data_IF_625795901683
#
_entry.id   IF_625795901683
#
_cell.length_a   1.000
_cell.length_b   1.000
_cell.length_c   1.000
_cell.angle_alpha   90.00
_cell.angle_beta   90.00
_cell.angle_gamma   90.00
#
_symmetry.space_group_name_H-M   'P 1'
#
loop_
_entity.id
_entity.type
_entity.pdbx_description
1 polymer ?
#
# COMPACT_ATOMS: atom_id res chain seq x y z
N UNK A 1 2.09 16.35 1.48
CA UNK A 1 1.23 15.54 1.71
C UNK A 1 1.67 14.54 2.80
N UNK A 2 0.89 14.27 3.60
CA UNK A 2 1.45 13.04 4.70
C UNK A 2 1.03 12.21 4.70
N UNK A 3 1.26 10.73 5.48
CA UNK A 3 0.61 9.86 5.27
C UNK A 3 0.24 9.32 6.84
N UNK A 4 -1.03 8.98 7.38
CA UNK A 4 -1.88 8.71 8.56
C UNK A 4 -2.55 7.46 8.44
N UNK A 5 -2.31 6.74 9.57
CA UNK A 5 -2.71 5.44 10.19
C UNK A 5 -4.30 5.64 10.50
N UNK A 6 -4.94 5.16 9.67
CA UNK A 6 -6.62 5.24 9.74
C UNK A 6 -6.79 4.48 10.97
N UNK A 7 -8.48 4.37 11.78
CA UNK A 7 -8.46 3.59 12.70
C UNK A 7 -8.94 2.30 11.98
N UNK A 8 -9.79 2.32 11.27
CA UNK A 8 -10.47 1.52 10.37
C UNK A 8 -9.92 2.01 8.67
N UNK A 9 -9.67 0.85 7.76
CA UNK A 9 -9.55 1.02 6.66
C UNK A 9 -10.63 -0.04 5.87
N UNK A 10 -11.55 0.83 5.08
CA UNK A 10 -12.99 0.63 4.42
C UNK A 10 -13.48 0.02 5.44
N UNK A 11 -14.08 0.34 6.31
CA UNK A 11 -14.82 -0.06 8.07
C UNK A 11 -14.14 -0.93 8.37
N UNK A 12 -13.06 -1.74 8.00
CA UNK A 12 -12.12 -2.64 8.75
C UNK A 12 -11.36 -2.28 10.05
N UNK A 13 -11.55 -3.08 11.01
CA UNK A 13 -10.61 -2.54 11.80
C UNK A 13 -9.00 -3.10 11.91
N UNK A 14 -8.16 -2.32 12.74
CA UNK A 14 -6.58 -2.61 12.91
C UNK A 14 -7.07 -4.06 13.78
N UNK A 15 -6.11 -5.25 13.05
CA UNK A 15 -5.98 -6.02 13.41
C UNK A 15 -4.60 -6.17 14.82
N UNK A 16 -4.79 -7.73 15.40
CA UNK A 16 -3.86 -7.16 16.72
C UNK A 16 -2.47 -8.46 16.62
N UNK A 17 -2.50 -9.14 15.48
CA UNK A 17 -1.39 -9.83 14.57
C UNK A 17 0.17 -8.85 14.59
N UNK A 18 0.93 -9.72 15.43
CA UNK A 18 1.91 -9.20 15.34
C UNK A 18 2.82 -9.86 14.24
N UNK A 19 2.90 -10.72 13.73
CA UNK A 19 3.48 -10.88 12.32
C UNK A 19 3.39 -10.28 11.80
N UNK A 20 2.04 -10.12 11.04
CA UNK A 20 1.78 -9.08 9.47
C UNK A 20 2.08 -7.83 10.04
N UNK A 21 1.37 -7.24 10.86
CA UNK A 21 2.23 -6.05 11.56
C UNK A 21 3.69 -6.02 11.19
N UNK A 22 4.51 -6.36 11.79
CA UNK A 22 5.69 -6.65 11.42
C UNK A 22 5.90 -6.74 10.15
N UNK A 23 5.53 -7.65 8.99
CA UNK A 23 5.35 -7.49 8.01
C UNK A 23 5.00 -6.25 7.37
N UNK A 24 4.17 -6.02 7.80
CA UNK A 24 3.89 -4.76 6.93
C UNK A 24 4.92 -3.41 7.48
N UNK A 25 5.24 -3.07 8.58
CA UNK A 25 6.25 -2.48 9.19
C UNK A 25 7.53 -2.44 8.44
N UNK A 26 8.24 -3.93 8.03
CA UNK A 26 9.18 -4.16 6.99
C UNK A 26 8.95 -3.51 5.68
N UNK A 27 7.63 -3.82 5.00
CA UNK A 27 7.33 -2.85 3.57
C UNK A 27 7.57 -1.94 3.92
N UNK A 28 6.99 -1.01 4.92
CA UNK A 28 7.17 0.43 5.61
C UNK A 28 8.54 1.02 5.53
N UNK A 29 9.65 0.10 5.75
CA UNK A 29 10.92 0.56 5.74
C UNK A 29 11.48 0.00 4.77
N UNK A 30 11.29 -0.69 4.18
CA UNK A 30 11.47 -0.54 2.90
C UNK A 30 10.81 0.42 1.43
N UNK A 31 9.78 0.89 1.98
CA UNK A 31 9.63 1.92 1.06
C UNK A 31 10.25 3.45 1.20
N UNK A 32 11.32 3.52 1.95
CA UNK A 32 11.78 4.62 2.37
C UNK A 32 12.79 4.83 1.79
N UNK A 33 13.18 3.61 0.74
CA UNK A 33 14.87 3.42 -0.20
C UNK A 33 14.45 4.43 -1.54
N UNK A 34 12.99 4.65 -1.39
CA UNK A 34 12.64 5.97 -2.58
C UNK A 34 12.64 7.31 -2.19
N UNK A 35 12.77 7.44 -0.97
CA UNK A 35 12.51 8.64 -0.35
C UNK A 35 14.17 9.36 -0.58
N UNK A 36 14.04 11.05 -1.50
CA UNK A 36 15.36 11.52 -1.01
C UNK A 36 15.11 12.41 0.01
N UNK A 37 15.93 11.41 1.18
CA UNK A 37 16.15 12.21 2.39
C UNK A 37 15.20 11.38 3.62
N UNK A 38 14.68 12.01 4.76
CA UNK A 38 13.47 11.35 5.61
C UNK A 38 12.53 10.94 5.41
N UNK A 39 11.64 10.39 6.22
CA UNK A 39 10.49 10.41 5.64
C UNK A 39 9.78 11.35 6.77
N UNK A 40 8.74 11.39 6.10
CA UNK A 40 8.14 13.04 7.25
C UNK A 40 6.89 12.12 7.75
N UNK A 41 6.14 11.03 7.53
CA UNK A 41 5.54 10.74 7.90
C UNK A 41 5.36 9.20 7.74
N UNK A 42 4.88 8.14 8.60
CA UNK A 42 4.91 6.86 7.70
C UNK A 42 3.62 5.81 8.51
N UNK A 43 3.86 5.12 7.73
CA UNK A 43 1.67 3.92 8.06
C UNK A 43 2.58 2.87 8.11
N UNK A 44 2.58 1.86 9.08
CA UNK A 44 2.51 0.18 8.63
C UNK A 44 1.82 -0.39 9.57
N UNK A 45 0.81 -0.86 8.90
CA UNK A 45 -0.32 -1.63 10.00
C UNK A 45 -1.14 -2.69 8.87
N UNK A 46 -2.00 -3.78 9.74
CA UNK A 46 -3.01 -4.10 9.88
C UNK A 46 -4.16 -4.47 10.05
N UNK A 47 -5.26 -4.54 8.92
CA UNK A 47 -6.78 -4.30 9.41
C UNK A 47 -7.23 -5.61 8.47
N UNK A 48 -7.70 -6.22 9.68
CA UNK A 48 -8.62 -7.63 9.32
C UNK A 48 -9.88 -7.70 10.51
N UNK A 49 -10.97 -8.16 10.04
CA UNK A 49 -12.16 -8.56 10.44
C UNK A 49 -11.64 -9.86 11.08
N UNK A 50 -11.64 -10.20 12.56
CA UNK A 50 -11.09 -11.73 12.78
C UNK A 50 -11.58 -13.16 11.92
N UNK A 51 -11.10 -13.78 11.85
CA UNK A 51 -11.74 -14.85 11.49
C UNK A 51 -11.97 -14.89 9.63
N UNK A 52 -11.89 -14.16 9.39
CA UNK A 52 -12.45 -12.93 7.63
C UNK A 52 -11.55 -12.77 7.26
N UNK A 53 -11.97 -12.76 5.39
CA UNK A 53 -11.52 -12.25 4.82
C UNK A 53 -11.86 -11.08 4.09
N UNK A 54 -11.51 -10.00 3.33
CA UNK A 54 -9.98 -9.81 3.55
C UNK A 54 -8.79 -9.42 4.78
N UNK A 55 -7.78 -9.64 4.28
CA UNK A 55 -6.77 -9.28 5.18
C UNK A 55 -6.28 -8.07 4.46
N UNK A 56 -5.63 -6.59 5.29
CA UNK A 56 -5.37 -5.61 4.56
C UNK A 56 -3.70 -5.06 5.05
N UNK A 57 -2.55 -5.61 4.82
CA UNK A 57 -1.50 -4.90 4.82
C UNK A 57 -0.92 -3.70 4.04
N UNK A 58 -0.68 -2.62 5.05
CA UNK A 58 -0.95 -0.65 4.57
C UNK A 58 0.45 -0.64 4.98
N UNK A 59 1.04 -0.23 3.95
CA UNK A 59 2.08 0.56 4.32
C UNK A 59 2.85 1.92 3.56
N UNK A 60 3.10 2.80 4.11
CA UNK A 60 2.92 3.94 3.29
C UNK A 60 4.17 5.14 4.22
N UNK A 61 4.45 5.59 3.46
CA UNK A 61 5.91 6.78 3.68
C UNK A 61 5.62 8.15 2.79
N UNK A 62 5.82 8.99 3.76
CA UNK A 62 5.38 10.64 3.52
C UNK A 62 7.07 11.21 2.59
N UNK A 63 7.65 12.32 2.08
CA UNK A 63 8.68 12.73 1.94
C UNK A 63 8.65 13.00 0.66
N UNK A 64 10.06 13.50 0.14
CA UNK A 64 10.52 13.57 -1.02
C UNK A 64 10.94 12.26 -1.90
N UNK A 65 10.13 12.10 -3.14
CA UNK A 65 10.14 11.17 -4.29
C UNK A 65 10.44 11.77 -5.41
N UNK A 66 11.60 10.88 -6.03
CA UNK A 66 12.40 12.11 -7.14
C UNK A 66 11.49 10.87 -8.18
N UNK A 67 11.91 9.71 -8.36
CA UNK A 67 10.75 9.58 -9.57
C UNK A 67 9.64 8.43 -9.19
N UNK A 68 8.59 9.05 -8.96
CA UNK A 68 7.30 8.39 -8.97
C UNK A 68 7.31 6.64 -9.76
N UNK A 69 7.45 6.87 -10.90
CA UNK A 69 7.08 6.05 -11.91
C UNK A 69 8.57 4.77 -11.94
N UNK A 70 9.63 5.37 -11.71
CA UNK A 70 11.01 4.16 -11.80
C UNK A 70 10.41 3.76 -10.24
N UNK A 71 10.23 4.27 -8.85
CA UNK A 71 9.72 3.83 -7.40
C UNK A 71 9.17 2.34 -7.71
N UNK A 72 7.79 2.76 -8.56
CA UNK A 72 6.90 1.47 -8.57
C UNK A 72 7.69 0.60 -9.62
N UNK A 73 8.47 1.13 -11.02
CA UNK A 73 8.97 -0.08 -11.31
C UNK A 73 10.16 -1.02 -10.85
N UNK A 74 10.61 -0.66 -9.72
CA UNK A 74 12.01 -1.03 -9.10
C UNK A 74 10.72 -1.99 -8.20
N UNK A 75 9.67 -1.22 -7.13
CA UNK A 75 8.78 -2.00 -6.05
C UNK A 75 8.35 -3.61 -6.77
N UNK A 76 7.96 -3.31 -8.24
CA UNK A 76 7.38 -4.77 -8.82
C UNK A 76 8.03 -5.68 -9.50
N UNK A 77 9.00 -4.95 -9.63
CA UNK A 77 10.47 -6.02 -10.09
C UNK A 77 10.75 -6.58 -8.57
N UNK A 78 10.69 -6.24 -7.43
CA UNK A 78 11.46 -7.10 -6.17
C UNK A 78 10.15 -8.05 -6.00
N UNK A 79 8.60 -8.06 -6.01
CA UNK A 79 7.75 -9.04 -5.94
C UNK A 79 7.96 -9.78 -7.42
N UNK A 80 8.47 -10.73 -7.54
CA UNK A 80 8.39 -11.93 -8.81
C UNK A 80 6.98 -12.95 -9.26
N UNK A 81 6.48 -12.95 -8.02
CA UNK A 81 5.45 -14.25 -7.48
C UNK A 81 4.19 -13.35 -8.20
N UNK A 82 3.68 -12.08 -8.30
CA UNK A 82 2.85 -11.40 -8.94
C UNK A 82 2.90 -11.29 -10.40
N UNK A 83 1.06 -11.30 -11.08
CA UNK A 83 1.42 -11.38 -12.48
C UNK A 83 0.35 -10.59 -12.94
N UNK A 84 0.53 -10.10 -14.09
CA UNK A 84 -1.02 -9.13 -14.38
C UNK A 84 -0.57 -7.64 -13.88
N UNK A 85 0.35 -7.50 -13.72
CA UNK A 85 1.00 -5.81 -13.17
C UNK A 85 0.63 -5.17 -14.23
N UNK A 86 -0.43 -4.09 -14.09
CA UNK A 86 -0.89 -2.99 -14.79
C UNK A 86 -1.54 -1.67 -14.21
N UNK A 87 -1.40 -0.79 -14.92
CA UNK A 87 -1.80 0.41 -14.39
C UNK A 87 -3.22 0.44 -13.80
N UNK A 88 -3.67 1.24 -12.51
CA UNK A 88 -4.91 1.12 -12.37
C UNK A 88 -4.80 2.96 -11.98
N UNK A 89 -6.05 3.52 -12.35
CA UNK A 89 -6.57 4.78 -11.40
C UNK A 89 -5.92 5.11 -9.92
N UNK A 90 -5.07 6.19 -10.40
CA UNK A 90 -4.64 6.73 -9.30
C UNK A 90 -5.35 7.80 -8.21
N UNK A 91 -6.60 7.97 -8.76
CA UNK A 91 -7.49 8.81 -7.87
C UNK A 91 -7.27 10.26 -7.82
N UNK A 92 -7.84 11.02 -7.20
CA UNK A 92 -7.94 12.70 -7.37
C UNK A 92 -6.61 12.99 -6.74
N UNK A 93 -6.15 12.34 -6.16
CA UNK A 93 -4.51 12.67 -6.04
C UNK A 93 -3.53 12.48 -7.07
N UNK A 94 -3.59 11.78 -7.76
CA UNK A 94 -2.75 11.73 -8.88
C UNK A 94 -1.30 11.30 -8.30
N UNK A 95 -0.19 10.98 -9.39
CA UNK A 95 0.45 10.14 -9.61
C UNK A 95 0.72 9.14 -10.19
N UNK A 96 1.28 8.20 -10.22
CA UNK A 96 1.22 6.50 -10.74
C UNK A 96 0.70 5.35 -9.66
N UNK A 97 -0.32 4.90 -10.30
CA UNK A 97 -0.78 3.64 -9.34
C UNK A 97 -0.60 2.40 -10.44
N UNK A 98 -0.17 0.98 -9.44
CA UNK A 98 -0.58 -0.07 -10.20
C UNK A 98 -1.31 -1.36 -9.33
N UNK A 99 -1.38 -2.26 -9.49
CA UNK A 99 -1.86 -3.41 -9.10
C UNK A 99 -1.69 -4.61 -9.40
N UNK A 100 -1.17 -5.84 -9.35
CA UNK A 100 -0.67 -6.82 -9.51
C UNK A 100 -0.64 -7.95 -8.70
N UNK A 101 -1.52 -9.25 -9.08
CA UNK A 101 -1.91 -10.42 -8.32
C UNK A 101 -1.45 -11.75 -8.20
N UNK A 102 -1.44 -12.12 -7.26
CA UNK A 102 -0.34 -13.76 -7.08
C UNK A 102 -1.03 -14.64 -5.97
N UNK A 103 -0.48 -15.34 -5.56
CA UNK A 103 -0.65 -16.27 -4.34
C UNK A 103 0.81 -15.92 -3.39
N UNK A 104 0.20 -16.33 -2.26
CA UNK A 104 1.23 -16.76 -1.43
C UNK A 104 0.20 -17.69 -0.10
N UNK A 105 1.25 -19.13 0.25
CA UNK A 105 0.36 -20.26 0.68
C UNK A 105 -0.57 -20.56 0.28
N UNK A 106 -1.03 -20.78 -1.43
CA UNK A 106 -2.41 -21.02 -1.67
C UNK A 106 -3.22 -19.64 -1.12
N UNK A 107 -3.13 -19.04 -0.70
CA UNK A 107 -3.66 -17.75 -0.66
C UNK A 107 -3.81 -16.61 -1.54
N UNK A 108 -5.20 -15.97 -1.96
CA UNK A 108 -4.98 -15.39 -3.51
C UNK A 108 -4.39 -13.59 -2.51
N UNK A 109 -3.57 -12.82 -3.48
CA UNK A 109 -3.04 -11.79 -2.66
C UNK A 109 -3.08 -10.75 -4.31
N UNK A 110 -3.59 -9.77 -3.67
CA UNK A 110 -3.37 -8.36 -4.73
C UNK A 110 -2.44 -7.22 -4.06
N UNK A 111 -1.68 -6.87 -5.07
CA UNK A 111 -0.57 -5.84 -4.13
C UNK A 111 -0.78 -4.18 -4.99
N UNK A 112 -1.17 -3.54 -4.67
CA UNK A 112 -1.72 -2.12 -5.43
C UNK A 112 -0.42 -1.10 -4.44
N UNK A 113 0.10 -0.22 -5.53
CA UNK A 113 0.72 0.66 -5.17
C UNK A 113 0.60 1.89 -5.58
N UNK A 114 0.50 2.81 -4.99
CA UNK A 114 0.89 4.27 -5.68
C UNK A 114 1.68 4.34 -5.67
N UNK A 115 2.35 6.23 -6.76
CA UNK A 115 3.64 6.98 -5.71
C UNK A 115 3.32 8.36 -6.62
N UNK A 116 3.59 9.37 -5.93
CA UNK A 116 4.18 10.83 -6.60
C UNK A 116 4.75 11.34 -5.94
N UNK A 117 4.98 12.52 -5.37
CA UNK A 117 6.19 13.49 -5.72
C UNK A 117 6.62 13.56 -3.91
N UNK A 118 5.05 13.55 -3.26
CA UNK A 118 5.42 13.20 -1.84
C UNK A 118 4.97 12.19 -1.09
N UNK A 119 4.36 11.17 -1.68
CA UNK A 119 3.82 10.19 -0.76
C UNK A 119 4.70 8.58 -2.08
N UNK A 120 4.65 7.39 -1.16
CA UNK A 120 4.82 6.27 -2.29
C UNK A 120 4.05 5.49 -1.16
N UNK A 121 3.38 4.54 -1.54
CA UNK A 121 2.60 3.29 -0.35
C UNK A 121 1.80 2.00 -1.11
N UNK A 122 1.50 1.38 -0.54
CA UNK A 122 1.40 0.04 -0.72
C UNK A 122 0.54 -0.80 0.41
N UNK A 123 -0.93 -1.58 -0.39
CA UNK A 123 -1.90 -2.11 0.08
C UNK A 123 -1.62 -3.17 -0.68
N UNK A 124 -1.25 -4.77 0.78
CA UNK A 124 -1.68 -6.13 0.30
C UNK A 124 -2.66 -6.59 0.71
N UNK A 125 -3.36 -6.84 -0.54
CA UNK A 125 -4.54 -7.80 0.25
C UNK A 125 -4.86 -9.26 0.16
N UNK A 126 -5.01 -9.65 1.10
CA UNK A 126 -4.91 -11.00 1.16
C UNK A 126 -6.69 -11.55 1.47
N UNK A 127 -6.47 -12.85 0.16
CA UNK A 127 -7.64 -13.48 0.40
C UNK A 127 -8.91 -12.44 -0.56
N UNK A 128 -8.35 -12.20 -1.45
CA UNK A 128 -9.00 -11.11 -2.46
C UNK A 128 -8.61 -11.60 -3.64
N UNK A 129 -8.60 -12.19 -5.02
CA UNK A 129 -8.11 -12.82 -6.22
C UNK A 129 -7.78 -10.86 -7.00
N UNK A 130 -8.68 -10.08 -6.30
CA UNK A 130 -8.36 -8.77 -7.28
C UNK A 130 -9.01 -7.72 -6.45
N UNK A 131 -8.27 -6.43 -6.84
CA UNK A 131 -9.02 -4.95 -6.04
C UNK A 131 -9.40 -4.28 -7.35
N UNK A 132 -10.80 -3.86 -6.99
CA UNK A 132 -11.44 -2.82 -7.83
C UNK A 132 -10.92 -1.47 -7.82
N UNK A 133 -10.53 -0.83 -8.84
CA UNK A 133 -10.03 0.48 -8.85
C UNK A 133 -10.78 1.66 -7.84
N UNK A 134 -12.36 1.31 -7.60
CA UNK A 134 -13.14 2.08 -6.82
C UNK A 134 -12.09 1.73 -5.38
N UNK A 135 -11.96 0.69 -5.16
CA UNK A 135 -11.29 -0.21 -3.60
C UNK A 135 -10.29 0.77 -3.39
N UNK A 136 -9.15 0.63 -4.56
CA UNK A 136 -7.92 1.04 -4.32
C UNK A 136 -7.87 3.00 -4.30
N UNK A 137 -8.66 3.73 -4.35
CA UNK A 137 -9.18 4.43 -4.56
C UNK A 137 -9.20 5.32 -2.95
N UNK A 138 -10.02 4.32 -2.93
CA UNK A 138 -11.09 4.48 -1.23
C UNK A 138 -9.40 4.31 -0.04
N UNK A 139 -8.93 3.45 -0.33
CA UNK A 139 -7.72 3.19 0.41
C UNK A 139 -6.53 4.17 0.74
N UNK A 140 -6.12 4.78 -0.48
CA UNK A 140 -5.35 5.65 -0.82
C UNK A 140 -6.03 7.24 -0.05
N UNK A 141 -7.40 7.17 -0.27
CA UNK A 141 -8.04 8.53 -0.01
C UNK A 141 -7.73 8.11 1.87
N UNK A 142 -7.70 7.45 2.42
CA UNK A 142 -7.64 7.42 4.09
C UNK A 142 -6.53 6.90 4.52
N UNK A 143 -5.62 7.03 3.82
CA UNK A 143 -4.07 7.29 4.39
C UNK A 143 -4.17 8.52 4.02
N UNK A 144 -3.59 8.90 2.50
CA UNK A 144 -3.00 10.06 2.26
C UNK A 144 -4.03 11.35 2.50
N UNK A 145 -3.65 12.69 3.21
CA UNK A 145 -3.94 13.60 3.57
C UNK A 145 -2.93 14.65 3.29
N UNK A 146 -3.54 16.07 3.12
CA UNK A 146 -2.88 17.10 2.17
C UNK A 146 -2.71 17.22 4.30
N UNK A 147 -1.20 18.75 3.94
CA UNK A 147 -0.73 19.08 4.93
C UNK A 147 -1.56 20.45 5.30
N UNK A 148 -2.36 20.44 6.73
CA UNK A 148 -2.87 21.86 6.71
C UNK A 148 -1.61 22.90 7.22
#
# INVERSE_FOLDING_TARGET
MRVVQPETLTGIPESASRRLREQAQQNTDNLKQFLDGEATSEVGSVYALRDSSPTYLLSAVSGKVTDPKSSLDKSFADLPKLAGVKPTRPGPMGGEARCGSGETEGVPVTVCMWADNDTIGMVAVLGMPGVSPSLFVRVRSQVQRAVA
#
